data_IF_217249982138
#
_entry.id   IF_217249982138
#
_cell.length_a   1.000
_cell.length_b   1.000
_cell.length_c   1.000
_cell.angle_alpha   90.00
_cell.angle_beta   90.00
_cell.angle_gamma   90.00
#
_symmetry.space_group_name_H-M   'P 1'
#
loop_
_entity.id
_entity.type
_entity.pdbx_description
1 polymer ?
#
# COMPACT_ATOMS: atom_id res chain seq x y z
N UNK A 1 -16.36 -6.31 9.48
CA UNK A 1 -16.12 -6.08 8.28
C UNK A 1 -17.36 -6.67 7.27
N UNK A 2 -18.31 -6.59 6.10
CA UNK A 2 -18.88 -7.94 5.83
C UNK A 2 -18.15 -8.30 4.60
N UNK A 3 -18.92 -8.97 3.74
CA UNK A 3 -17.33 -9.56 2.22
C UNK A 3 -17.78 -8.55 1.13
N UNK A 4 -19.31 -7.83 1.50
CA UNK A 4 -19.68 -6.42 0.49
C UNK A 4 -19.32 -5.05 1.15
N UNK A 5 -18.87 -4.84 2.18
CA UNK A 5 -18.10 -4.02 2.57
C UNK A 5 -16.59 -3.77 2.29
N UNK A 6 -15.95 -5.15 2.49
CA UNK A 6 -14.27 -5.00 2.04
C UNK A 6 -14.40 -5.40 0.08
N UNK A 7 -15.62 -5.82 -0.85
CA UNK A 7 -15.51 -5.35 -2.03
C UNK A 7 -15.13 -4.31 -2.49
N UNK A 8 -16.27 -3.13 -1.66
CA UNK A 8 -16.26 -1.67 -2.40
C UNK A 8 -15.12 -1.09 -1.55
N UNK A 9 -14.28 -1.46 -0.38
CA UNK A 9 -13.29 -0.83 -0.04
C UNK A 9 -12.52 -1.40 -0.78
N UNK A 10 -12.21 -2.58 -1.35
CA UNK A 10 -10.74 -2.91 -2.35
C UNK A 10 -10.81 -2.20 -3.50
N UNK A 11 -12.60 -1.97 -4.52
CA UNK A 11 -12.62 -0.93 -5.28
C UNK A 11 -12.19 0.14 -5.33
N UNK A 12 -12.45 0.99 -3.88
CA UNK A 12 -11.74 1.91 -3.54
C UNK A 12 -10.49 2.65 -3.51
N UNK A 13 -9.75 1.78 -2.98
CA UNK A 13 -8.42 1.38 -2.55
C UNK A 13 -7.63 1.38 -3.78
N UNK A 14 -7.84 0.50 -4.66
CA UNK A 14 -7.46 0.00 -6.23
C UNK A 14 -7.74 1.69 -6.73
N UNK A 15 -8.31 1.98 -6.68
CA UNK A 15 -8.47 3.61 -7.28
C UNK A 15 -7.70 4.19 -6.82
N UNK A 16 -7.50 4.84 -5.61
CA UNK A 16 -6.53 5.22 -4.81
C UNK A 16 -4.86 5.02 -5.05
N UNK A 17 -5.13 3.85 -5.73
CA UNK A 17 -3.32 2.99 -5.65
C UNK A 17 -2.98 3.20 -6.77
N UNK A 18 -3.57 3.53 -8.05
CA UNK A 18 -3.49 4.21 -9.10
C UNK A 18 -2.65 5.08 -9.45
N UNK A 19 -1.52 5.74 -9.73
CA UNK A 19 -0.76 6.78 -9.29
C UNK A 19 -0.30 7.40 -10.97
N UNK A 20 0.32 8.34 -10.65
CA UNK A 20 1.04 9.14 -11.96
C UNK A 20 1.99 8.35 -12.17
N UNK A 21 2.55 7.75 -11.43
CA UNK A 21 4.16 6.29 -11.87
C UNK A 21 4.03 4.79 -11.57
N UNK A 22 4.36 4.60 -13.14
CA UNK A 22 4.12 2.71 -12.89
C UNK A 22 4.36 2.32 -12.06
N UNK A 23 5.23 2.60 -11.49
CA UNK A 23 7.10 1.71 -10.57
C UNK A 23 5.42 1.66 -9.14
N UNK A 24 5.00 2.90 -8.76
CA UNK A 24 3.89 2.95 -7.44
C UNK A 24 3.08 2.10 -8.11
N UNK A 25 2.42 1.95 -9.12
CA UNK A 25 1.06 0.75 -10.09
C UNK A 25 1.44 -0.74 -9.54
N UNK A 26 3.10 -0.78 -9.96
CA UNK A 26 3.32 -2.25 -9.72
C UNK A 26 3.32 -2.54 -8.76
N UNK A 27 3.65 -1.61 -7.79
CA UNK A 27 3.90 -2.18 -6.47
C UNK A 27 2.58 -2.37 -5.29
N UNK A 28 2.08 -0.98 -5.72
CA UNK A 28 0.76 -1.39 -4.87
C UNK A 28 -0.49 -2.07 -5.15
N UNK A 29 -1.09 -2.37 -6.55
CA UNK A 29 -1.95 -2.91 -7.23
C UNK A 29 -1.84 -4.52 -7.01
N UNK A 30 -0.67 -5.29 -6.82
CA UNK A 30 -0.24 -6.53 -6.60
C UNK A 30 -0.85 -6.78 -4.62
N UNK A 31 -0.21 -5.80 -3.92
CA UNK A 31 -0.37 -5.97 -3.31
C UNK A 31 -1.62 -5.49 -2.37
N UNK A 32 -2.50 -5.19 -2.76
CA UNK A 32 -3.94 -4.69 -3.18
C UNK A 32 -4.75 -6.22 -2.96
N UNK A 33 -4.06 -6.39 -4.33
CA UNK A 33 -4.77 -8.02 -5.13
C UNK A 33 -4.76 -9.33 -3.87
N UNK A 34 -3.32 -9.29 -3.69
CA UNK A 34 -3.02 -10.64 -2.94
C UNK A 34 -3.23 -10.50 -1.18
N UNK A 35 -2.34 -9.41 -0.89
CA UNK A 35 -2.16 -9.42 0.32
C UNK A 35 -3.44 -9.02 1.69
N UNK A 36 -3.94 -7.63 0.74
CA UNK A 36 -4.41 -6.49 1.65
C UNK A 36 -6.20 -7.29 2.46
N UNK A 37 -6.56 -8.10 1.76
CA UNK A 37 -7.60 -9.30 2.07
C UNK A 37 -6.98 -9.58 3.60
N UNK A 38 -6.48 -10.56 3.51
CA UNK A 38 -5.71 -11.17 5.03
C UNK A 38 -4.84 -10.41 5.71
N UNK A 39 -4.58 -9.39 5.28
CA UNK A 39 -4.15 -8.18 6.66
C UNK A 39 -5.19 -8.13 7.47
N UNK A 40 -4.66 -7.67 8.97
CA UNK A 40 -5.18 -7.48 10.17
C UNK A 40 -6.11 -5.83 9.87
N UNK A 41 -6.99 -5.70 10.68
CA UNK A 41 -8.11 -4.53 10.41
C UNK A 41 -6.71 -3.04 10.80
N UNK A 42 -5.58 -3.91 11.30
CA UNK A 42 -4.88 -2.38 12.15
C UNK A 42 -3.78 -2.32 10.45
N UNK A 43 -3.36 -3.46 10.03
CA UNK A 43 -2.69 -2.86 8.85
C UNK A 43 -2.92 -2.71 7.49
N UNK A 44 -4.55 -3.12 7.21
CA UNK A 44 -5.62 -2.15 6.70
C UNK A 44 -5.42 -0.92 6.55
N UNK A 45 -5.68 -0.38 7.91
CA UNK A 45 -5.30 1.03 8.62
C UNK A 45 -4.27 2.00 8.08
N UNK A 46 -2.93 1.16 8.36
CA UNK A 46 -1.93 1.57 7.96
C UNK A 46 -1.76 2.22 6.63
N UNK A 47 -1.90 0.75 5.63
CA UNK A 47 -2.54 0.86 3.92
C UNK A 47 -3.03 1.84 4.16
N UNK A 48 -4.60 2.37 4.53
CA UNK A 48 -4.91 3.32 4.34
C UNK A 48 -4.31 4.48 4.24
N UNK A 49 -3.61 4.81 5.42
CA UNK A 49 -2.83 5.97 5.52
C UNK A 49 -1.76 6.36 5.08
N UNK A 50 -1.24 4.88 4.55
CA UNK A 50 0.04 5.06 3.47
C UNK A 50 -0.31 5.67 2.02
N UNK A 51 -1.96 5.48 1.52
CA UNK A 51 -2.43 6.06 0.08
C UNK A 51 -2.67 7.55 0.50
N UNK A 52 -3.02 7.89 1.53
CA UNK A 52 -3.24 9.72 1.66
C UNK A 52 -1.52 10.37 1.54
N UNK A 53 -0.75 9.72 1.19
CA UNK A 53 0.87 10.28 1.32
C UNK A 53 0.85 10.64 -0.07
N UNK A 54 1.39 11.54 -0.66
CA UNK A 54 1.96 12.25 -2.21
C UNK A 54 2.91 11.22 -2.52
N UNK A 55 2.36 11.04 -4.03
CA UNK A 55 2.93 10.42 -5.13
C UNK A 55 4.85 10.44 -4.64
N UNK A 56 5.32 11.90 -4.85
CA UNK A 56 7.25 11.77 -4.82
C UNK A 56 7.35 11.15 -3.65
N UNK A 57 6.63 11.01 -2.37
CA UNK A 57 7.13 10.99 -0.98
C UNK A 57 7.30 9.00 -0.93
N UNK A 58 6.07 8.29 -1.36
CA UNK A 58 5.52 7.07 -1.58
C UNK A 58 6.86 6.81 -2.82
N UNK A 59 7.04 7.23 -3.70
CA UNK A 59 8.54 6.88 -4.45
C UNK A 59 9.51 6.66 -3.86
N UNK A 60 10.45 7.78 -3.28
CA UNK A 60 11.37 7.71 -2.14
C UNK A 60 11.13 6.65 -1.42
N UNK A 61 10.54 6.32 -0.57
CA UNK A 61 10.16 5.42 0.23
C UNK A 61 10.74 3.97 -0.65
N UNK A 62 9.58 3.72 -1.75
CA UNK A 62 9.73 2.21 -2.27
C UNK A 62 10.83 1.78 -2.76
N UNK A 63 11.51 2.96 -3.15
CA UNK A 63 13.13 3.34 -4.38
C UNK A 63 14.17 2.81 -3.16
N UNK A 64 14.04 2.86 -2.18
CA UNK A 64 14.69 2.93 -0.77
C UNK A 64 15.86 4.15 -0.72
N UNK A 65 15.47 5.44 -0.87
CA UNK A 65 16.31 6.57 -0.98
C UNK A 65 15.72 7.07 0.19
N UNK A 66 14.73 6.85 0.32
CA UNK A 66 14.32 7.27 1.96
C UNK A 66 13.22 7.18 2.75
N UNK A 67 13.44 7.08 4.28
CA UNK A 67 12.58 6.49 5.06
C UNK A 67 11.23 7.29 5.56
N UNK A 68 10.05 6.73 5.92
CA UNK A 68 9.32 7.52 6.69
C UNK A 68 9.46 7.50 7.78
N UNK A 69 8.99 8.78 8.41
CA UNK A 69 9.28 9.31 9.96
C UNK A 69 8.45 8.74 10.69
N UNK A 70 6.96 8.64 10.09
CA UNK A 70 6.12 7.74 10.41
C UNK A 70 6.32 6.20 10.45
N UNK A 71 6.38 5.69 12.02
CA UNK A 71 6.78 4.55 12.54
C UNK A 71 5.44 3.37 11.17
N UNK A 72 4.18 3.60 11.42
CA UNK A 72 3.28 2.93 10.71
C UNK A 72 3.45 2.81 9.34
N UNK A 73 4.08 3.97 8.75
CA UNK A 73 4.50 4.33 7.34
C UNK A 73 5.38 3.32 7.03
N UNK A 74 6.62 3.54 7.72
CA UNK A 74 7.76 2.55 7.70
C UNK A 74 7.24 1.11 8.03
N UNK A 75 6.49 0.56 9.01
CA UNK A 75 6.40 -0.59 9.06
C UNK A 75 5.78 -1.49 7.70
N UNK A 76 4.41 -0.41 6.78
CA UNK A 76 3.70 -0.82 5.92
C UNK A 76 4.47 -1.09 4.85
N UNK A 77 5.33 0.16 4.30
CA UNK A 77 5.94 0.37 3.45
C UNK A 77 7.08 -1.14 3.14
N UNK A 78 7.75 -1.26 4.21
CA UNK A 78 8.97 -2.49 4.47
C UNK A 78 8.02 -3.66 4.50
N UNK A 79 6.85 -3.86 4.54
CA UNK A 79 6.02 -5.29 4.12
C UNK A 79 5.72 -5.24 2.65
N UNK A 80 5.25 -4.50 2.32
CA UNK A 80 5.31 -4.32 0.59
C UNK A 80 6.45 -4.58 -0.37
N UNK A 81 7.69 -4.18 0.36
CA UNK A 81 9.00 -4.33 -0.29
C UNK A 81 9.14 -5.81 0.01
N UNK A 82 8.84 -6.32 0.84
CA UNK A 82 9.28 -8.12 1.42
C UNK A 82 8.16 -8.57 0.32
N UNK A 83 7.10 -8.24 -0.26
CA UNK A 83 5.86 -9.23 -0.51
C UNK A 83 6.31 -9.05 -1.89
N UNK A 84 6.25 -8.19 -2.95
CA UNK A 84 6.58 -7.91 -3.70
C UNK A 84 7.81 -7.98 -5.01
N UNK A 85 8.83 -7.17 -4.22
CA UNK A 85 10.30 -7.84 -4.60
C UNK A 85 10.66 -9.45 -4.50
N UNK A 86 10.91 -10.09 -5.59
CA UNK A 86 10.83 -11.54 -5.60
C UNK A 86 12.62 -11.28 -5.25
N UNK A 87 13.43 -12.18 -4.89
CA UNK A 87 14.40 -12.27 -4.47
C UNK A 87 15.06 -12.85 -5.40
#
# INVERSE_FOLDING_TARGET
MTAEDLATEKKRLWWHSRRGMLELDVLLLPFLEEVYSDLSEEDQAKYRRLLDCEDPDLFQWFMQNARPQDPDHAYIVDMILQRVQPS
#
